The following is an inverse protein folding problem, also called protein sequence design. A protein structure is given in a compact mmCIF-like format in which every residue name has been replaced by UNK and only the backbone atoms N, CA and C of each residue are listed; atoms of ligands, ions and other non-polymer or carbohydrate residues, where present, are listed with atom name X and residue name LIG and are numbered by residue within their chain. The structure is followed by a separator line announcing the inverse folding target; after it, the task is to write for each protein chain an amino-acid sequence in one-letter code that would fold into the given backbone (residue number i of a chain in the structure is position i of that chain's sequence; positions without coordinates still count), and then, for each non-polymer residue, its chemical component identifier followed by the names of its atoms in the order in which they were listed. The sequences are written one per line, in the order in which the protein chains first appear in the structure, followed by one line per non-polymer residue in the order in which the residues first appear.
data_IF_191049525062
#
_entry.id   IF_191049525062
#
_cell.length_a   1.000
_cell.length_b   1.000
_cell.length_c   1.000
_cell.angle_alpha   90.00
_cell.angle_beta   90.00
_cell.angle_gamma   90.00
#
_symmetry.space_group_name_H-M   'P 1'
#
loop_
_entity.id
_entity.type
_entity.pdbx_description
1 polymer ?
#
# COMPACT_ATOMS: atom_id res chain seq x y z
N UNK A 1 -15.99 9.29 31.78
CA UNK A 1 -16.11 10.97 31.72
C UNK A 1 -17.83 10.90 31.45
N UNK A 2 -18.95 11.26 32.24
CA UNK A 2 -20.38 10.61 32.07
C UNK A 2 -20.80 11.31 30.54
N UNK A 3 -21.56 10.30 29.73
CA UNK A 3 -22.18 9.90 28.80
C UNK A 3 -23.55 11.09 29.29
N UNK A 4 -24.16 11.81 30.16
CA UNK A 4 -24.35 13.12 30.10
C UNK A 4 -23.91 13.70 30.78
N UNK A 5 -23.75 14.78 31.02
CA UNK A 5 -23.54 15.67 31.89
C UNK A 5 -24.70 15.34 33.08
N UNK A 6 -23.88 14.49 34.32
CA UNK A 6 -24.97 13.96 35.42
C UNK A 6 -25.80 15.21 35.89
N UNK A 7 -25.31 16.31 35.71
CA UNK A 7 -26.26 17.62 36.23
C UNK A 7 -27.65 17.53 35.07
N UNK A 8 -27.75 17.34 34.17
CA UNK A 8 -28.45 17.33 33.26
C UNK A 8 -29.80 16.57 33.26
N UNK A 9 -29.19 14.88 33.93
CA UNK A 9 -29.87 13.66 33.99
C UNK A 9 -30.91 14.51 35.37
N UNK A 10 -31.26 15.13 35.96
CA UNK A 10 -32.45 15.38 36.84
C UNK A 10 -33.21 16.04 36.11
N UNK A 11 -32.94 17.17 34.85
CA UNK A 11 -33.63 17.74 34.01
C UNK A 11 -34.48 16.99 32.87
N UNK A 12 -34.22 15.79 32.85
CA UNK A 12 -34.77 14.80 31.86
C UNK A 12 -35.62 14.03 32.74
N UNK A 13 -35.65 13.86 33.86
CA UNK A 13 -36.82 13.19 34.73
C UNK A 13 -38.04 13.85 34.74
N UNK A 14 -39.07 13.03 34.49
CA UNK A 14 -40.29 13.68 34.31
C UNK A 14 -41.27 13.90 33.06
N UNK A 15 -40.21 14.32 32.04
CA UNK A 15 -40.59 14.94 30.60
C UNK A 15 -40.51 14.06 29.77
N UNK A 16 -41.47 14.15 28.83
CA UNK A 16 -41.46 12.64 27.91
C UNK A 16 -40.29 12.84 26.89
N UNK A 17 -39.74 11.55 26.37
CA UNK A 17 -38.44 11.56 25.45
C UNK A 17 -39.39 11.84 24.07
N UNK A 18 -40.90 12.30 23.86
CA UNK A 18 -40.91 12.73 22.81
C UNK A 18 -40.35 14.03 22.41
N UNK A 19 -40.97 14.90 23.65
CA UNK A 19 -40.46 16.30 23.78
C UNK A 19 -39.14 16.45 23.84
N UNK A 20 -37.67 15.72 24.44
CA UNK A 20 -36.24 15.75 24.55
C UNK A 20 -35.86 15.54 22.96
N UNK A 21 -36.52 14.43 21.83
CA UNK A 21 -35.99 14.19 20.61
C UNK A 21 -36.81 14.86 19.63
N UNK A 22 -37.52 15.53 19.93
CA UNK A 22 -38.37 15.90 18.98
C UNK A 22 -37.98 16.44 17.56
N UNK A 23 -36.58 17.00 17.82
CA UNK A 23 -35.67 17.69 16.53
C UNK A 23 -35.38 16.28 15.70
N UNK A 24 -34.94 14.85 16.19
CA UNK A 24 -34.88 13.57 16.04
C UNK A 24 -35.83 13.31 15.03
N UNK A 25 -35.62 12.96 14.15
CA UNK A 25 -36.99 11.94 13.44
C UNK A 25 -36.85 10.14 13.60
N UNK A 26 -35.49 10.19 13.28
CA UNK A 26 -34.99 8.69 13.53
C UNK A 26 -35.96 7.84 15.05
N UNK A 27 -34.66 9.08 16.05
CA UNK A 27 -35.37 8.54 17.36
C UNK A 27 -36.64 8.29 17.43
N UNK A 28 -37.18 8.97 16.73
CA UNK A 28 -38.71 9.44 17.59
C UNK A 28 -39.78 7.90 17.02
N UNK A 29 -39.24 7.81 15.63
CA UNK A 29 -39.57 6.62 14.82
C UNK A 29 -39.06 5.06 15.61
N UNK A 30 -37.98 5.68 16.20
CA UNK A 30 -37.54 4.03 17.00
C UNK A 30 -38.37 4.24 18.29
N UNK A 31 -38.90 5.15 18.94
CA UNK A 31 -39.82 5.26 20.14
C UNK A 31 -40.59 4.71 19.86
N UNK A 32 -41.62 4.98 18.52
CA UNK A 32 -43.24 4.86 18.44
C UNK A 32 -43.10 3.32 17.87
N UNK A 33 -42.03 2.60 17.44
CA UNK A 33 -42.07 1.28 17.11
C UNK A 33 -41.83 0.37 18.39
N UNK A 34 -40.96 1.07 19.39
CA UNK A 34 -40.89 0.23 20.76
C UNK A 34 -42.26 0.10 21.16
N UNK A 35 -42.97 1.19 21.75
CA UNK A 35 -44.18 1.49 22.16
C UNK A 35 -45.25 0.79 21.19
N UNK A 36 -45.03 0.52 19.91
CA UNK A 36 -45.89 -0.88 19.49
C UNK A 36 -45.65 -1.92 19.39
N UNK A 37 -44.51 -2.48 21.26
CA UNK A 37 -44.42 -3.71 21.06
C UNK A 37 -43.10 -4.29 20.64
N UNK A 38 -42.65 -3.26 19.61
CA UNK A 38 -41.18 -3.81 18.75
C UNK A 38 -39.77 -3.98 19.47
N UNK A 39 -38.81 -4.68 19.98
CA UNK A 39 -37.55 -4.39 20.82
C UNK A 39 -37.08 -4.45 19.29
N UNK A 40 -35.84 -3.62 19.35
CA UNK A 40 -34.91 -3.09 17.87
C UNK A 40 -33.19 -2.60 18.74
N UNK A 41 -32.57 -2.98 17.87
CA UNK A 41 -31.16 -2.62 18.05
C UNK A 41 -31.15 -1.20 17.19
N UNK A 42 -30.56 -0.54 17.64
CA UNK A 42 -30.37 1.18 16.29
C UNK A 42 -29.22 1.69 17.02
N UNK A 43 -27.95 1.75 15.91
CA UNK A 43 -26.48 2.73 16.27
C UNK A 43 -27.13 3.98 15.69
N UNK A 44 -26.59 5.18 16.66
CA UNK A 44 -26.90 6.42 16.72
C UNK A 44 -25.70 6.93 17.13
N UNK A 45 -25.53 8.35 16.02
CA UNK A 45 -24.74 9.25 16.55
C UNK A 45 -25.04 10.39 17.23
N UNK A 46 -24.43 10.71 18.65
CA UNK A 46 -24.50 12.07 19.31
C UNK A 46 -23.14 12.92 18.91
N UNK A 47 -23.01 13.88 18.65
CA UNK A 47 -22.32 14.62 18.38
C UNK A 47 -21.12 13.27 17.86
N UNK A 48 -20.09 13.26 18.52
CA UNK A 48 -18.71 12.72 18.02
C UNK A 48 -18.98 11.00 18.83
N UNK A 49 -19.77 11.11 19.74
CA UNK A 49 -20.25 9.70 19.93
C UNK A 49 -20.97 8.73 19.52
N UNK A 50 -20.53 7.23 19.66
CA UNK A 50 -21.79 6.36 18.96
C UNK A 50 -22.34 5.52 19.60
N UNK A 51 -23.69 5.20 19.76
CA UNK A 51 -24.30 4.40 20.39
C UNK A 51 -24.69 3.35 20.38
N UNK A 52 -24.70 2.26 20.48
CA UNK A 52 -25.48 0.58 20.04
C UNK A 52 -26.70 0.81 21.50
N UNK A 53 -28.14 1.33 21.03
CA UNK A 53 -29.00 1.42 21.67
C UNK A 53 -30.20 0.55 21.45
N UNK A 54 -30.19 -0.58 22.55
CA UNK A 54 -31.09 -1.15 22.79
C UNK A 54 -32.81 -0.95 23.19
N UNK A 55 -33.68 -0.50 22.15
CA UNK A 55 -34.87 0.19 23.03
C UNK A 55 -36.04 -1.15 22.31
N UNK A 56 -36.58 -1.66 23.93
CA UNK A 56 -37.80 -2.77 23.99
C UNK A 56 -39.18 -1.87 24.94
N UNK A 57 -40.19 -2.55 24.69
CA UNK A 57 -41.67 -2.21 25.55
C UNK A 57 -41.24 -2.21 26.77
N UNK A 58 -41.79 -1.58 27.85
CA UNK A 58 -42.22 -2.06 29.14
C UNK A 58 -43.26 -2.44 29.03
N UNK A 59 -43.68 -3.54 29.82
CA UNK A 59 -45.16 -3.95 29.58
C UNK A 59 -45.56 -4.50 31.56
N UNK A 60 -46.41 -3.99 31.67
CA UNK A 60 -47.06 -4.19 33.30
C UNK A 60 -47.73 -5.67 33.29
N UNK A 61 -48.16 -6.14 34.25
CA UNK A 61 -48.54 -7.72 34.58
C UNK A 61 -49.89 -8.32 33.90
N UNK A 62 -50.12 -7.45 33.06
CA UNK A 62 -51.36 -8.28 32.65
C UNK A 62 -51.52 -7.99 31.10
N UNK A 63 -49.56 -7.48 30.53
CA UNK A 63 -49.42 -7.96 29.32
C UNK A 63 -49.41 -5.98 28.47
N UNK A 64 -50.39 -5.36 29.24
CA UNK A 64 -50.43 -3.69 28.44
C UNK A 64 -49.05 -3.07 28.24
N UNK A 65 -48.39 -2.31 27.33
CA UNK A 65 -47.52 -1.28 27.25
C UNK A 65 -47.48 -0.25 28.16
N UNK A 66 -46.65 0.21 28.65
CA UNK A 66 -46.39 1.02 29.82
C UNK A 66 -45.99 2.26 29.90
N UNK A 67 -44.84 1.92 28.89
CA UNK A 67 -43.96 2.54 28.50
C UNK A 67 -42.58 1.84 27.28
N UNK A 68 -41.21 2.46 27.28
CA UNK A 68 -40.08 1.99 26.86
C UNK A 68 -38.79 2.23 27.84
N UNK A 69 -38.41 0.99 27.51
CA UNK A 69 -36.56 0.85 28.54
C UNK A 69 -35.77 0.88 27.00
N UNK A 70 -34.91 1.85 27.49
CA UNK A 70 -33.44 1.64 26.37
C UNK A 70 -32.26 1.47 27.53
N UNK A 71 -31.34 0.24 26.33
CA UNK A 71 -29.93 0.88 27.21
C UNK A 71 -29.36 1.05 25.90
N UNK A 72 -28.06 1.98 26.24
CA UNK A 72 -27.19 2.61 25.43
C UNK A 72 -25.57 2.36 25.79
N UNK A 73 -24.90 1.59 24.46
CA UNK A 73 -23.84 0.99 24.86
C UNK A 73 -23.21 1.99 24.37
N UNK A 74 -21.95 2.67 25.03
CA UNK A 74 -20.55 3.57 24.65
C UNK A 74 -20.20 2.71 22.64
N UNK A 75 -20.14 2.60 21.91
CA UNK A 75 -19.29 1.75 20.90
C UNK A 75 -18.34 2.58 19.94
N UNK A 76 -17.73 4.39 20.44
CA UNK A 76 -17.24 5.18 19.85
C UNK A 76 -15.60 4.30 19.57
N UNK A 77 -15.12 3.80 20.55
CA UNK A 77 -13.81 3.28 20.38
C UNK A 77 -13.90 2.22 19.74
N UNK A 78 -15.01 1.27 19.31
CA UNK A 78 -15.41 0.02 18.46
C UNK A 78 -15.18 0.94 16.68
N UNK A 79 -16.44 1.53 16.47
CA UNK A 79 -16.55 2.32 15.30
C UNK A 79 -15.46 3.09 14.83
N UNK A 80 -14.30 3.68 15.82
CA UNK A 80 -13.40 4.57 15.67
C UNK A 80 -12.04 3.57 14.76
N UNK A 81 -12.12 2.44 15.64
CA UNK A 81 -10.98 1.13 15.21
C UNK A 81 -11.41 0.67 13.55
N UNK A 82 -12.88 -0.11 13.88
CA UNK A 82 -13.34 -0.42 12.58
C UNK A 82 -12.97 0.71 11.53
N UNK A 83 -13.13 1.62 11.51
CA UNK A 83 -13.01 3.20 10.42
C UNK A 83 -11.92 2.82 10.41
N UNK A 84 -10.73 3.12 11.32
CA UNK A 84 -9.18 3.38 11.13
C UNK A 84 -8.85 2.20 10.24
N UNK A 85 -9.21 0.88 10.71
CA UNK A 85 -8.92 -0.56 9.90
C UNK A 85 -9.04 -0.59 8.40
N UNK A 86 -10.79 -0.16 7.88
CA UNK A 86 -11.39 0.12 6.69
C UNK A 86 -10.73 1.08 5.67
N UNK A 87 -10.00 2.17 6.61
CA UNK A 87 -8.79 2.95 5.75
C UNK A 87 -7.62 2.80 5.70
N UNK A 88 -6.84 1.61 6.25
CA UNK A 88 -5.58 1.31 6.51
C UNK A 88 -5.93 0.37 5.62
N UNK A 89 -6.72 -1.16 4.97
CA UNK A 89 -6.83 -1.88 4.04
C UNK A 89 -7.33 -1.28 2.92
N UNK A 90 -7.77 0.26 2.90
CA UNK A 90 -8.15 0.85 1.65
C UNK A 90 -6.95 1.27 1.29
N UNK A 91 -6.10 1.83 1.71
CA UNK A 91 -4.67 2.23 2.00
C UNK A 91 -3.47 1.31 1.34
N UNK A 92 -3.91 0.46 2.23
CA UNK A 92 -3.04 -1.08 1.81
C UNK A 92 -3.18 -1.64 -0.03
N UNK A 93 -4.18 -1.59 -0.28
CA UNK A 93 -4.65 -2.19 -1.77
C UNK A 93 -4.78 -1.08 -2.74
N UNK A 94 -4.58 0.22 -2.31
CA UNK A 94 -4.12 1.01 -3.25
C UNK A 94 -2.55 1.56 -3.32
N UNK A 95 -2.44 1.34 -2.75
CA UNK A 95 -0.45 1.37 -2.64
C UNK A 95 0.00 -0.48 -3.91
N UNK A 96 -0.48 -1.83 -2.93
CA UNK A 96 -0.31 -2.78 -4.19
C UNK A 96 -1.01 -2.29 -5.44
N UNK A 97 -1.94 -2.15 -5.73
CA UNK A 97 -2.01 -1.74 -6.81
C UNK A 97 -0.99 -0.65 -7.84
N UNK A 98 -1.25 0.13 -6.65
CA UNK A 98 0.23 1.09 -7.58
C UNK A 98 1.37 0.57 -7.71
N UNK A 99 1.97 -0.32 -7.03
CA UNK A 99 3.43 -0.86 -6.74
C UNK A 99 3.14 -2.17 -8.16
N UNK A 100 2.03 -3.15 -8.34
CA UNK A 100 2.07 -3.45 -9.42
C UNK A 100 1.92 -2.98 -11.00
N UNK A 101 0.43 -1.74 -11.18
CA UNK A 101 0.79 -1.04 -12.44
C UNK A 101 2.53 -0.57 -12.56
N UNK A 102 2.89 0.13 -11.34
CA UNK A 102 4.41 0.54 -11.66
C UNK A 102 5.50 -0.78 -11.99
N UNK A 103 5.30 -1.88 -11.82
CA UNK A 103 5.69 -3.03 -11.71
C UNK A 103 5.66 -3.64 -13.84
N UNK A 104 4.51 -3.67 -13.86
CA UNK A 104 3.92 -3.84 -15.09
C UNK A 104 4.31 -2.62 -16.36
N UNK A 105 4.38 -1.52 -15.82
CA UNK A 105 4.94 -0.60 -16.40
C UNK A 105 6.48 -0.24 -17.17
N UNK A 106 7.20 -0.78 -15.81
CA UNK A 106 8.55 -0.79 -16.27
C UNK A 106 8.90 -2.44 -17.17
N UNK A 107 8.34 -3.56 -16.48
CA UNK A 107 8.74 -4.45 -17.38
C UNK A 107 8.22 -4.44 -18.85
N UNK A 108 6.87 -3.35 -19.16
CA UNK A 108 6.76 -3.35 -20.55
C UNK A 108 7.42 -2.40 -21.28
N UNK A 109 8.00 -1.55 -21.16
CA UNK A 109 9.15 -0.44 -21.03
C UNK A 109 10.43 -1.03 -21.38
N UNK A 110 10.96 -1.67 -20.56
CA UNK A 110 12.18 -2.59 -21.19
C UNK A 110 12.51 -3.39 -21.85
N UNK A 111 10.59 -4.17 -22.09
CA UNK A 111 10.31 -4.82 -23.45
C UNK A 111 11.10 -4.09 -24.63
N UNK A 112 9.87 -3.13 -24.72
CA UNK A 112 10.31 -2.30 -26.09
C UNK A 112 11.22 -1.51 -26.11
N UNK A 113 12.11 -0.49 -24.64
CA UNK A 113 13.30 -0.13 -25.29
C UNK A 113 14.74 -1.18 -25.22
N UNK A 114 14.68 -2.86 -25.35
CA UNK A 114 15.76 -3.58 -25.43
C UNK A 114 15.47 -4.15 -26.85
N UNK A 115 14.68 -3.56 -27.57
CA UNK A 115 14.61 -4.01 -29.20
C UNK A 115 15.15 -2.67 -29.91
N UNK A 116 15.06 -1.64 -29.67
CA UNK A 116 15.60 -0.43 -30.64
C UNK A 116 17.21 -0.51 -30.05
N UNK A 117 17.47 -0.65 -28.31
CA UNK A 117 19.03 -0.52 -28.00
C UNK A 117 19.99 -1.57 -28.79
N UNK A 118 19.20 -3.12 -28.96
CA UNK A 118 20.21 -4.24 -29.60
C UNK A 118 20.09 -3.80 -30.98
N UNK A 119 19.33 -3.22 -31.57
CA UNK A 119 19.66 -2.96 -33.07
C UNK A 119 20.51 -1.97 -33.22
N UNK A 120 20.88 -1.15 -32.32
CA UNK A 120 21.72 0.29 -32.13
C UNK A 120 22.86 -0.13 -32.16
N UNK A 121 22.97 -1.53 -30.82
CA UNK A 121 24.60 -2.35 -30.57
C UNK A 121 24.83 -2.87 -32.13
N UNK A 122 23.49 -3.52 -32.72
CA UNK A 122 23.76 -4.53 -34.11
C UNK A 122 24.65 -3.86 -34.81
N UNK A 123 24.21 -2.43 -35.26
CA UNK A 123 24.59 -1.57 -36.19
C UNK A 123 25.90 -0.91 -35.86
N UNK A 124 25.92 -0.48 -34.32
CA UNK A 124 27.79 -0.28 -33.84
C UNK A 124 28.67 -1.07 -34.35
N UNK A 125 28.12 -2.78 -34.26
CA UNK A 125 29.03 -3.97 -34.40
C UNK A 125 29.51 -3.68 -35.83
N UNK A 126 28.20 -3.74 -36.91
CA UNK A 126 28.67 -3.76 -38.21
C UNK A 126 29.14 -2.49 -38.79
N UNK A 127 29.34 -1.23 -38.21
CA UNK A 127 30.00 -0.21 -38.42
C UNK A 127 31.52 -0.35 -37.71
N UNK A 128 31.20 -0.91 -36.81
CA UNK A 128 33.01 -1.35 -36.62
C UNK A 128 33.68 -2.05 -37.05
N UNK A 129 33.33 -3.19 -38.12
CA UNK A 129 33.73 -4.31 -39.30
C UNK A 129 34.25 -3.55 -40.37
N UNK A 130 33.81 -1.82 -40.26
CA UNK A 130 33.95 -1.02 -41.58
C UNK A 130 35.39 -0.95 -40.86
N UNK A 131 35.97 -0.47 -42.86
CA UNK A 131 36.91 0.64 -42.67
C UNK A 131 36.70 2.40 -42.11
N UNK A 132 37.16 2.38 -41.05
CA UNK A 132 36.48 3.54 -40.15
C UNK A 132 38.00 4.35 -39.66
N UNK A 133 38.14 5.68 -39.57
CA UNK A 133 38.96 6.87 -39.81
C UNK A 133 39.46 6.72 -38.15
N UNK A 134 40.23 7.70 -37.50
CA UNK A 134 40.14 7.23 -36.06
C UNK A 134 38.97 7.92 -35.48
N UNK A 135 38.39 9.18 -35.87
CA UNK A 135 37.27 9.73 -35.12
C UNK A 135 35.97 8.87 -35.38
N UNK A 136 35.57 8.33 -36.62
CA UNK A 136 34.63 7.16 -36.51
C UNK A 136 34.56 6.58 -35.98
N UNK A 137 35.60 5.83 -35.34
CA UNK A 137 35.72 4.73 -34.36
C UNK A 137 35.76 4.72 -33.17
N UNK A 138 36.30 6.37 -32.82
CA UNK A 138 35.47 7.18 -31.51
C UNK A 138 34.14 6.77 -31.31
N UNK A 139 33.22 7.36 -32.71
CA UNK A 139 32.18 7.71 -32.63
C UNK A 139 31.13 6.20 -32.51
N UNK A 140 31.74 5.20 -33.07
CA UNK A 140 31.00 3.90 -32.65
C UNK A 140 31.44 3.61 -31.49
N UNK A 141 32.28 3.43 -30.99
CA UNK A 141 32.89 2.87 -29.40
C UNK A 141 32.35 3.58 -28.32
N UNK A 142 32.03 5.11 -28.58
CA UNK A 142 31.22 6.00 -27.53
C UNK A 142 29.32 5.47 -27.71
N UNK A 143 29.18 5.21 -28.96
CA UNK A 143 28.07 5.06 -29.23
C UNK A 143 27.61 3.66 -28.45
N UNK A 144 28.34 2.45 -28.93
CA UNK A 144 27.89 0.77 -28.06
C UNK A 144 27.98 1.28 -26.88
N UNK A 145 29.24 1.87 -26.26
CA UNK A 145 29.42 2.15 -24.55
C UNK A 145 28.26 2.97 -23.98
N UNK A 146 27.53 3.87 -24.56
CA UNK A 146 26.22 4.26 -24.25
C UNK A 146 24.97 3.75 -24.30
N UNK A 147 24.83 2.20 -25.29
CA UNK A 147 23.81 1.80 -25.40
C UNK A 147 24.06 0.19 -24.02
N UNK A 148 25.29 0.45 -23.82
CA UNK A 148 26.24 -0.81 -23.07
C UNK A 148 25.51 -0.43 -21.27
N UNK A 149 25.76 0.51 -21.08
CA UNK A 149 25.26 1.50 -19.95
C UNK A 149 23.71 1.59 -19.96
N UNK A 150 22.65 2.19 -20.81
CA UNK A 150 21.62 2.68 -20.76
C UNK A 150 21.10 0.78 -20.47
N UNK A 151 21.03 -0.13 -21.25
CA UNK A 151 20.90 -1.46 -20.82
C UNK A 151 20.94 -2.20 -19.67
N UNK A 152 22.13 -1.83 -19.00
CA UNK A 152 23.14 -1.92 -17.47
C UNK A 152 21.33 -0.82 -16.59
N UNK A 153 21.41 0.18 -16.90
CA UNK A 153 20.83 1.08 -15.85
C UNK A 153 19.01 0.46 -16.31
N UNK A 154 18.53 0.02 -16.97
CA UNK A 154 17.28 -0.58 -17.17
C UNK A 154 17.07 -1.79 -16.57
N UNK A 155 18.54 -2.94 -16.66
CA UNK A 155 18.16 -3.85 -15.76
C UNK A 155 18.29 -3.84 -14.26
N UNK A 156 19.02 -2.63 -13.86
CA UNK A 156 19.10 -2.04 -12.57
C UNK A 156 17.68 -1.55 -11.99
N UNK A 157 17.31 -0.85 -12.78
CA UNK A 157 15.30 -0.27 -12.54
C UNK A 157 14.79 -1.54 -12.10
N UNK A 158 14.61 -2.65 -13.13
CA UNK A 158 13.67 -4.01 -12.96
C UNK A 158 14.26 -4.53 -11.83
N UNK A 159 15.10 -4.54 -11.84
CA UNK A 159 15.99 -5.55 -10.17
C UNK A 159 15.41 -5.08 -9.45
N UNK A 160 15.42 -3.51 -9.27
CA UNK A 160 14.88 -2.81 -8.41
C UNK A 160 13.57 -2.73 -8.21
N UNK A 161 12.71 -2.74 -8.75
CA UNK A 161 11.21 -3.09 -9.22
C UNK A 161 10.44 -4.17 -8.56
N UNK A 162 11.56 -5.25 -9.05
CA UNK A 162 10.90 -6.45 -8.46
C UNK A 162 11.32 -6.98 -6.99
N UNK A 163 11.99 -6.41 -6.72
CA UNK A 163 12.57 -5.86 -5.36
C UNK A 163 12.02 -5.30 -4.31
N UNK A 164 11.18 -4.29 -4.63
CA UNK A 164 10.03 -3.87 -3.61
C UNK A 164 8.75 -4.17 -3.96
N UNK A 165 8.21 -4.78 -4.94
CA UNK A 165 7.09 -5.55 -5.02
C UNK A 165 7.07 -6.99 -4.09
N UNK A 166 8.43 -7.17 -4.05
CA UNK A 166 8.45 -8.87 -3.47
C UNK A 166 8.80 -9.86 -4.46
N UNK A 167 9.44 -9.77 -5.29
CA UNK A 167 9.10 -10.77 -6.59
C UNK A 167 10.84 -10.88 -6.78
N UNK A 168 11.83 -11.16 -5.71
CA UNK A 168 12.75 -11.49 -6.07
C UNK A 168 12.56 -13.27 -6.17
N UNK A 169 12.70 -13.62 -7.16
CA UNK A 169 12.69 -15.36 -6.73
C UNK A 169 14.51 -15.59 -7.05
N UNK A 170 15.06 -16.39 -5.60
CA UNK A 170 16.33 -17.06 -5.28
C UNK A 170 16.11 -18.35 -6.20
N UNK A 171 17.21 -18.46 -6.69
CA UNK A 171 17.53 -19.75 -7.43
C UNK A 171 18.39 -20.63 -7.05
N UNK A 172 17.99 -21.95 -6.45
CA UNK A 172 19.40 -22.54 -6.16
C UNK A 172 19.95 -23.22 -7.18
N UNK A 173 21.16 -23.02 -7.61
CA UNK A 173 21.69 -23.70 -8.21
C UNK A 173 23.13 -24.79 -7.76
N UNK A 174 23.68 -26.07 -8.40
CA UNK A 174 24.95 -26.55 -7.85
C UNK A 174 25.90 -25.59 -8.70
N UNK A 175 26.83 -25.25 -8.21
CA UNK A 175 27.87 -24.71 -9.32
C UNK A 175 29.23 -24.86 -7.93
N UNK A 176 30.47 -25.02 -9.65
CA UNK A 176 31.29 -25.34 -8.57
C UNK A 176 32.19 -24.04 -8.52
N UNK A 177 32.40 -23.39 -6.75
CA UNK A 177 33.69 -22.76 -6.43
C UNK A 177 34.83 -21.91 -7.29
N UNK A 178 35.69 -23.40 -7.77
CA UNK A 178 37.02 -22.76 -8.49
C UNK A 178 36.53 -22.41 -9.36
N UNK A 179 35.13 -22.74 -10.66
CA UNK A 179 35.45 -22.15 -11.71
C UNK A 179 34.49 -21.17 -11.25
N UNK A 180 33.67 -20.44 -10.41
CA UNK A 180 33.07 -19.26 -10.31
C UNK A 180 33.99 -18.35 -10.11
N UNK A 181 35.16 -18.64 -8.90
CA UNK A 181 36.20 -17.60 -8.50
C UNK A 181 36.96 -17.07 -9.70
N UNK A 182 37.36 -18.26 -10.51
CA UNK A 182 38.33 -17.99 -12.03
C UNK A 182 37.40 -17.40 -12.88
N UNK A 183 35.85 -17.07 -13.42
CA UNK A 183 35.25 -16.20 -13.90
C UNK A 183 35.29 -15.32 -13.47
N UNK A 184 35.00 -15.31 -12.39
CA UNK A 184 35.08 -13.94 -11.34
C UNK A 184 36.39 -12.82 -11.81
N UNK A 185 37.27 -13.85 -11.72
CA UNK A 185 39.04 -13.33 -11.67
C UNK A 185 39.19 -12.72 -12.73
N UNK A 186 38.52 -13.65 -14.02
CA UNK A 186 38.84 -13.10 -15.64
C UNK A 186 38.11 -11.64 -15.96
N UNK A 187 37.20 -11.47 -15.53
CA UNK A 187 36.44 -10.18 -15.96
C UNK A 187 36.49 -9.11 -14.94
N UNK A 188 37.41 -9.28 -13.91
CA UNK A 188 37.84 -7.99 -12.72
C UNK A 188 39.30 -7.80 -13.37
N UNK A 189 40.08 -8.70 -13.97
CA UNK A 189 41.30 -8.73 -14.70
C UNK A 189 41.24 -7.37 -15.79
N UNK A 190 40.22 -7.57 -16.85
CA UNK A 190 40.26 -6.75 -17.88
C UNK A 190 40.15 -5.15 -17.30
N UNK A 191 38.97 -5.13 -16.43
CA UNK A 191 38.64 -3.57 -16.28
C UNK A 191 39.80 -3.02 -15.11
N UNK A 192 40.65 -4.15 -14.77
CA UNK A 192 42.13 -3.23 -14.05
C UNK A 192 42.20 -2.98 -14.44
N UNK A 193 43.21 -3.52 -16.07
CA UNK A 193 43.86 -3.17 -16.89
C UNK A 193 43.63 -1.94 -17.55
N UNK A 194 42.68 -1.40 -17.62
CA UNK A 194 42.22 -0.23 -18.40
C UNK A 194 41.87 0.79 -17.35
N UNK A 195 42.15 0.27 -16.29
CA UNK A 195 42.24 1.87 -15.10
C UNK A 195 43.75 1.75 -14.41
N UNK A 196 44.38 1.24 -14.90
CA UNK A 196 46.35 1.51 -14.13
C UNK A 196 46.69 2.86 -13.66
N UNK A 197 46.05 3.64 -13.92
CA UNK A 197 46.65 4.79 -13.23
C UNK A 197 46.40 5.48 -11.77
N UNK A 198 45.49 4.24 -10.97
CA UNK A 198 45.05 4.78 -9.46
C UNK A 198 45.34 3.32 -8.78
N UNK A 199 46.43 2.47 -8.56
CA UNK A 199 46.14 1.48 -7.44
C UNK A 199 46.77 2.44 -5.89
N UNK A 200 46.16 2.02 -4.73
CA UNK A 200 46.27 2.31 -3.50
C UNK A 200 46.81 1.27 -3.14
N UNK A 201 48.04 0.70 -2.68
CA UNK A 201 48.48 -0.44 -2.12
C UNK A 201 47.18 -0.35 -0.72
N UNK A 202 46.76 -1.86 -0.59
CA UNK A 202 46.45 -2.36 0.97
C UNK A 202 46.93 -3.30 1.20
N UNK A 203 48.05 -3.18 1.91
CA UNK A 203 48.88 -4.13 2.63
C UNK A 203 47.95 -4.75 4.04
N UNK A 204 47.75 -6.11 4.30
CA UNK A 204 47.40 -6.39 5.19
C UNK A 204 48.21 -7.24 6.11
N UNK A 205 47.91 -6.68 7.44
CA UNK A 205 49.12 -7.44 8.93
C UNK A 205 48.52 -8.90 9.27
#
# INVERSE_FOLDING_TARGET
MSMFQIDQAGQMVGRSMFDIYKDDPETLVTLNRALAGESLTVETRSGEYYFDSHYGPLKDKCGAITGIVGLSTDITLRKNLDFARAVALYSEASAEEASEMKSNFLATMSHEIRTPINGVIGMASLIMDTELNAEQRSYADALRGSADILLTLINDILDLSKAEAGKIDLESINFEMDHLIGDVRKHTHVRLKEKRSQIFQINFA
#
